data_IF_065129115857
#
_entry.id   IF_065129115857
#
_cell.length_a   1.000
_cell.length_b   1.000
_cell.length_c   1.000
_cell.angle_alpha   90.00
_cell.angle_beta   90.00
_cell.angle_gamma   90.00
#
_symmetry.space_group_name_H-M   'P 1'
#
loop_
_entity.id
_entity.type
_entity.pdbx_description
1 polymer ?
#
# COMPACT_ATOMS: atom_id res chain seq x y z
N UNK A 1 -1.66 -19.45 4.00
CA UNK A 1 -2.58 -19.04 5.34
C UNK A 1 -1.78 -17.85 5.98
N UNK A 2 -2.11 -16.76 5.88
CA UNK A 2 -1.20 -15.49 6.45
C UNK A 2 -1.16 -15.30 7.86
N UNK A 3 -0.06 -15.16 7.87
CA UNK A 3 1.11 -14.84 9.56
C UNK A 3 0.06 -14.27 10.25
N UNK A 4 0.49 -14.54 11.19
CA UNK A 4 -0.59 -14.37 12.29
C UNK A 4 -0.04 -12.68 12.87
N UNK A 5 1.12 -12.14 12.54
CA UNK A 5 1.73 -10.81 12.51
C UNK A 5 0.82 -10.04 11.31
N UNK A 6 0.63 -10.72 9.92
CA UNK A 6 0.01 -9.79 8.95
C UNK A 6 -1.37 -9.62 9.34
N UNK A 7 -1.83 -10.55 9.65
CA UNK A 7 -3.54 -10.57 10.81
C UNK A 7 -3.52 -9.06 11.51
N UNK A 8 -2.35 -9.54 12.57
CA UNK A 8 -2.20 -8.07 13.22
C UNK A 8 -2.37 -6.91 12.64
N UNK A 9 -1.01 -6.78 11.70
CA UNK A 9 -1.38 -5.66 10.85
C UNK A 9 -2.56 -4.99 10.10
N UNK A 10 -2.81 -5.91 9.46
CA UNK A 10 -4.17 -5.71 8.85
C UNK A 10 -5.42 -5.25 9.76
N UNK A 11 -5.50 -6.10 11.13
CA UNK A 11 -6.40 -5.46 11.95
C UNK A 11 -6.37 -4.04 12.37
N UNK A 12 -5.02 -3.56 12.80
CA UNK A 12 -5.23 -2.11 13.80
C UNK A 12 -5.11 -1.44 12.09
N UNK A 13 -4.77 -1.43 10.87
CA UNK A 13 -4.85 -0.57 9.82
C UNK A 13 -6.20 -0.74 9.30
N UNK A 14 -7.30 -1.22 9.22
CA UNK A 14 -8.72 -1.36 9.24
C UNK A 14 -9.33 -0.90 10.72
N UNK A 15 -8.89 -0.85 11.74
CA UNK A 15 -9.13 -0.06 13.08
C UNK A 15 -8.52 1.26 13.04
N UNK A 16 -7.43 1.52 12.51
CA UNK A 16 -7.33 2.85 12.59
C UNK A 16 -7.44 3.95 10.96
N UNK A 17 -8.01 3.34 10.38
CA UNK A 17 -8.77 4.05 9.13
C UNK A 17 -10.32 4.13 9.25
N UNK A 18 -11.01 3.47 10.54
CA UNK A 18 -12.19 3.45 11.26
C UNK A 18 -12.54 4.54 11.62
N UNK A 19 -13.80 5.13 11.52
CA UNK A 19 -14.83 6.21 11.60
C UNK A 19 -14.69 6.72 13.18
N UNK A 20 -14.28 5.45 14.35
CA UNK A 20 -14.33 4.85 15.52
C UNK A 20 -12.74 6.04 16.21
N UNK A 21 -11.68 5.41 15.66
CA UNK A 21 -10.42 6.33 15.48
C UNK A 21 -10.25 7.53 15.25
N UNK A 22 -10.81 8.67 16.02
CA UNK A 22 -10.64 9.89 15.46
C UNK A 22 -9.33 10.70 15.84
N UNK A 23 -8.86 10.50 17.38
CA UNK A 23 -7.31 10.98 17.21
C UNK A 23 -6.54 10.79 16.96
N UNK A 24 -6.03 11.93 16.79
CA UNK A 24 -4.61 12.03 16.06
C UNK A 24 -3.19 11.28 16.46
N UNK A 25 -3.60 11.41 17.97
CA UNK A 25 -2.90 10.88 18.68
C UNK A 25 -3.04 8.84 18.28
N UNK A 26 -4.16 8.24 18.53
CA UNK A 26 -4.38 7.23 18.54
C UNK A 26 -3.99 6.88 16.77
N UNK A 27 -4.04 7.28 16.32
CA UNK A 27 -3.46 7.16 14.48
C UNK A 27 -1.99 6.83 14.53
N UNK A 28 -1.59 8.18 15.45
CA UNK A 28 0.23 7.99 14.94
C UNK A 28 0.65 6.36 16.12
N UNK A 29 -0.21 6.68 16.99
CA UNK A 29 0.16 5.06 17.64
C UNK A 29 0.34 3.80 17.10
N UNK A 30 -0.78 3.86 16.44
CA UNK A 30 -0.99 3.03 15.31
C UNK A 30 -0.33 2.29 14.23
N UNK A 31 0.58 3.94 13.67
CA UNK A 31 1.28 3.83 12.82
C UNK A 31 2.62 3.04 12.86
N UNK A 32 3.12 3.87 14.20
CA UNK A 32 4.58 2.93 15.30
C UNK A 32 4.14 1.84 15.08
N UNK A 33 3.01 1.05 15.50
CA UNK A 33 2.87 -0.64 15.85
C UNK A 33 3.09 -0.86 14.72
N UNK A 34 2.05 -0.58 13.56
CA UNK A 34 2.28 -1.11 11.86
C UNK A 34 3.59 -1.36 11.51
N UNK A 35 4.71 -0.30 12.09
CA UNK A 35 6.18 -0.19 11.51
C UNK A 35 6.98 -1.06 12.07
N UNK A 36 6.45 -1.21 13.46
CA UNK A 36 7.10 -2.27 14.71
C UNK A 36 7.21 -3.31 14.51
N UNK A 37 6.04 -3.97 13.71
CA UNK A 37 5.21 -4.93 13.25
C UNK A 37 5.86 -5.58 12.18
N UNK A 38 6.26 -4.77 11.02
CA UNK A 38 6.52 -4.97 10.01
C UNK A 38 8.10 -4.87 9.64
N UNK A 39 9.06 -4.61 10.68
CA UNK A 39 10.41 -4.56 10.57
C UNK A 39 11.29 -5.66 10.61
N UNK A 40 11.00 -6.79 10.79
CA UNK A 40 11.42 -8.14 10.31
C UNK A 40 11.18 -8.42 9.15
N UNK A 41 10.31 -8.24 8.25
CA UNK A 41 9.77 -8.07 7.38
C UNK A 41 10.48 -7.52 5.82
N UNK A 42 10.73 -6.48 6.28
CA UNK A 42 11.75 -5.85 5.82
C UNK A 42 13.56 -6.47 5.21
N UNK A 43 13.63 -6.89 6.19
CA UNK A 43 15.16 -7.84 6.82
C UNK A 43 15.08 -9.02 5.34
N UNK A 44 13.73 -9.38 5.27
CA UNK A 44 13.24 -10.66 4.43
C UNK A 44 13.15 -10.59 2.94
N UNK A 45 13.00 -9.23 2.74
CA UNK A 45 12.49 -8.42 1.42
C UNK A 45 14.36 -8.56 0.78
N UNK A 46 15.24 -7.86 1.78
CA UNK A 46 16.32 -7.52 1.46
C UNK A 46 17.26 -8.75 0.61
N UNK A 47 16.96 -9.84 1.78
CA UNK A 47 17.56 -11.09 1.60
C UNK A 47 16.87 -12.27 0.50
N UNK A 48 15.72 -11.77 -0.08
CA UNK A 48 14.71 -12.14 -1.23
C UNK A 48 15.63 -11.59 -2.98
N UNK A 49 16.31 -12.76 -3.68
CA UNK A 49 16.75 -12.29 -4.75
C UNK A 49 15.74 -12.35 -5.76
N UNK A 50 15.62 -10.84 -6.20
CA UNK A 50 15.22 -10.62 -7.29
C UNK A 50 14.66 -11.27 -8.22
N UNK A 51 14.01 -12.04 -7.84
CA UNK A 51 12.73 -13.29 -8.81
C UNK A 51 11.58 -13.22 -9.08
N UNK A 52 11.22 -11.69 -8.50
CA UNK A 52 9.61 -11.95 -8.76
C UNK A 52 9.50 -10.71 -9.34
N UNK A 53 10.67 -9.96 -10.24
CA UNK A 53 9.89 -9.24 -11.68
C UNK A 53 9.65 -10.26 -12.52
N UNK A 54 8.50 -10.26 -13.08
CA UNK A 54 8.25 -10.89 -14.23
C UNK A 54 6.96 -11.54 -14.83
N UNK A 55 6.06 -11.85 -13.58
CA UNK A 55 4.85 -12.37 -13.77
C UNK A 55 3.42 -12.00 -13.48
N UNK A 56 3.54 -10.49 -12.83
CA UNK A 56 2.21 -10.13 -12.06
C UNK A 56 1.68 -8.84 -12.80
N UNK A 57 2.76 -8.24 -13.88
CA UNK A 57 1.96 -6.94 -14.67
C UNK A 57 1.51 -7.36 -16.41
N UNK A 58 1.81 -8.79 -16.54
CA UNK A 58 0.51 -8.90 -17.97
C UNK A 58 -0.81 -8.89 -17.82
N UNK A 59 -0.96 -8.12 -17.25
CA UNK A 59 -3.09 -7.72 -17.96
C UNK A 59 -2.53 -6.49 -18.57
N UNK A 60 -2.36 -6.75 -20.07
CA UNK A 60 -2.86 -5.57 -21.41
C UNK A 60 -3.88 -4.96 -21.28
N UNK A 61 -3.98 -4.15 -20.59
CA UNK A 61 -5.29 -3.14 -20.78
C UNK A 61 -5.11 -2.57 -21.76
N UNK A 62 -5.64 -3.03 -23.20
CA UNK A 62 -5.21 -2.35 -24.33
C UNK A 62 -6.51 -1.30 -24.32
N UNK A 63 -6.16 -0.04 -24.60
CA UNK A 63 -7.05 0.90 -25.07
C UNK A 63 -6.80 2.16 -24.30
N UNK A 64 -6.68 3.41 -24.52
CA UNK A 64 -6.60 3.97 -25.80
C UNK A 64 -6.12 5.46 -25.28
N UNK A 65 -5.37 5.66 -26.60
CA UNK A 65 -4.40 6.84 -26.95
C UNK A 65 -4.94 7.95 -27.51
N UNK A 66 -5.93 8.86 -26.96
CA UNK A 66 -6.47 9.80 -28.00
C UNK A 66 -7.46 10.86 -26.65
N UNK A 67 -6.12 11.80 -26.44
CA UNK A 67 -6.42 13.18 -26.10
C UNK A 67 -5.41 13.88 -26.85
N UNK A 68 -5.47 14.05 -27.93
CA UNK A 68 -4.56 15.25 -28.59
C UNK A 68 -5.24 17.08 -28.19
N UNK A 69 -3.79 17.62 -27.71
CA UNK A 69 -3.82 18.85 -27.79
C UNK A 69 -4.59 19.78 -28.42
N UNK A 70 -5.91 20.42 -27.95
CA UNK A 70 -5.70 21.74 -28.85
C UNK A 70 -7.00 22.24 -27.70
N UNK A 71 -6.72 23.58 -26.76
CA UNK A 71 -6.13 25.02 -27.14
C UNK A 71 -6.92 25.90 -26.65
N UNK A 72 -6.73 26.60 -26.24
CA UNK A 72 -7.09 28.03 -25.61
C UNK A 72 -7.99 28.10 -24.15
N UNK A 73 -7.89 28.40 -22.81
CA UNK A 73 -7.24 30.09 -23.32
C UNK A 73 -8.84 30.92 -23.12
N UNK A 74 -9.05 31.14 -21.73
CA UNK A 74 -10.13 32.48 -21.59
C UNK A 74 -11.47 32.79 -22.68
N UNK A 75 -12.28 32.75 -21.76
CA UNK A 75 -13.26 34.34 -21.04
C UNK A 75 -14.24 33.93 -20.19
#
# INVERSE_FOLDING_TARGET
MESLVAQRINFIARMATSCECNHAEDKELALVWIAELSAPYEKRLNNCPSQLDGHLLDNEVTGNTILRNLGSIEE
#
